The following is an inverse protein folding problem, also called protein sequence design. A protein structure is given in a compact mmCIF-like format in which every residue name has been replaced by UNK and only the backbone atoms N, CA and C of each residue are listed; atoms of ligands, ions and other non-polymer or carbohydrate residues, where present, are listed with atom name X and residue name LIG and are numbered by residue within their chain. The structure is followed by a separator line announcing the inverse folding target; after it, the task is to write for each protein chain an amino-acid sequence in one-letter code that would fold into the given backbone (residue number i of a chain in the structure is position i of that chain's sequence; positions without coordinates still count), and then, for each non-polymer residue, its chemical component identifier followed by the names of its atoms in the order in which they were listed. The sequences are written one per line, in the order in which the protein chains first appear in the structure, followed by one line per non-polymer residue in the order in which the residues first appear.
data_IF_732748052815
#
_entry.id   IF_732748052815
#
_cell.length_a   1.000
_cell.length_b   1.000
_cell.length_c   1.000
_cell.angle_alpha   90.00
_cell.angle_beta   90.00
_cell.angle_gamma   90.00
#
_symmetry.space_group_name_H-M   'P 1'
#
loop_
_entity.id
_entity.type
_entity.pdbx_description
1 polymer ?
#
# COMPACT_ATOMS: atom_id res chain seq x y z
N UNK A 1 9.23 -2.23 10.05
CA UNK A 1 8.00 -1.42 10.36
C UNK A 1 6.71 -2.27 10.81
N UNK A 2 6.40 -3.35 9.65
CA UNK A 2 4.93 -4.00 9.77
C UNK A 2 5.53 -5.19 9.58
N UNK A 3 6.95 -5.66 9.34
CA UNK A 3 7.06 -7.25 8.78
C UNK A 3 6.46 -7.05 7.24
N UNK A 4 6.79 -6.51 6.84
CA UNK A 4 6.58 -6.27 4.84
C UNK A 4 8.23 -6.52 4.40
N UNK A 5 8.44 -6.95 3.57
CA UNK A 5 9.67 -7.17 2.59
C UNK A 5 10.25 -5.50 2.34
N UNK A 6 11.67 -4.94 2.38
CA UNK A 6 12.03 -3.72 2.51
C UNK A 6 12.55 -3.41 0.57
N UNK A 7 12.73 -2.68 0.05
CA UNK A 7 12.56 -1.93 -1.21
C UNK A 7 13.05 -0.41 -1.28
N UNK A 8 13.95 -0.46 -2.38
CA UNK A 8 14.06 1.08 -2.01
C UNK A 8 15.45 1.78 -1.49
N UNK A 9 16.66 0.62 -1.01
CA UNK A 9 17.52 0.75 0.03
C UNK A 9 18.88 0.30 -1.34
N UNK A 10 20.12 0.93 -0.92
CA UNK A 10 20.65 0.64 -1.36
C UNK A 10 21.65 0.43 -0.02
N UNK A 11 22.63 -0.69 0.49
CA UNK A 11 23.40 -1.40 1.11
C UNK A 11 24.80 -0.57 1.14
N UNK A 12 25.63 -0.18 1.35
CA UNK A 12 27.09 -0.01 1.25
C UNK A 12 28.21 -0.02 2.08
N UNK A 13 28.38 -1.48 1.72
CA UNK A 13 29.49 -1.66 3.17
C UNK A 13 30.96 -0.76 2.75
N UNK A 14 31.10 0.56 3.71
CA UNK A 14 32.94 0.98 3.05
C UNK A 14 33.72 0.87 4.73
N UNK A 15 33.55 0.12 5.53
CA UNK A 15 34.26 0.18 6.78
C UNK A 15 33.78 -1.43 7.99
N UNK A 16 35.12 -2.12 8.38
CA UNK A 16 34.53 -3.26 9.06
C UNK A 16 36.10 -3.19 10.01
N UNK A 17 36.05 -4.36 10.65
CA UNK A 17 37.22 -4.53 11.93
C UNK A 17 37.10 -6.50 11.13
N UNK A 18 38.57 -7.00 11.84
CA UNK A 18 38.64 -8.39 11.28
C UNK A 18 39.67 -8.62 12.75
N UNK A 19 39.71 -9.95 13.79
CA UNK A 19 39.74 -10.13 14.49
C UNK A 19 40.57 -11.59 14.44
N UNK A 20 41.71 -12.50 14.02
CA UNK A 20 41.60 -13.57 13.49
C UNK A 20 41.10 -14.46 14.84
N UNK A 21 40.81 -13.89 16.06
CA UNK A 21 40.33 -15.22 17.20
C UNK A 21 38.89 -14.80 16.72
N UNK A 22 38.17 -14.06 16.59
CA UNK A 22 36.67 -14.02 16.82
C UNK A 22 35.60 -13.29 15.56
N UNK A 23 36.32 -13.32 14.17
CA UNK A 23 36.30 -13.11 12.79
C UNK A 23 35.95 -14.46 12.39
N UNK A 24 34.55 -14.94 11.84
CA UNK A 24 33.97 -15.99 11.27
C UNK A 24 33.03 -15.51 9.92
N UNK A 25 32.53 -16.47 8.86
CA UNK A 25 31.67 -15.75 8.41
C UNK A 25 30.16 -15.58 8.85
N UNK A 26 30.02 -16.26 10.29
CA UNK A 26 28.86 -16.44 11.03
C UNK A 26 28.39 -15.21 11.82
N UNK A 27 30.19 -14.85 12.48
CA UNK A 27 30.30 -13.39 12.97
C UNK A 27 30.16 -12.65 12.28
N UNK A 28 30.38 -11.70 10.80
CA UNK A 28 30.78 -11.20 9.97
C UNK A 28 28.98 -11.30 9.24
N UNK A 29 28.10 -12.20 9.33
CA UNK A 29 26.68 -11.64 9.14
C UNK A 29 25.35 -11.17 10.39
N UNK A 30 26.47 -11.74 11.51
CA UNK A 30 25.41 -11.34 12.62
C UNK A 30 25.59 -9.65 12.62
N UNK A 31 27.09 -8.97 12.74
CA UNK A 31 27.25 -7.99 12.38
C UNK A 31 26.70 -7.36 11.23
N UNK A 32 26.67 -7.64 10.31
CA UNK A 32 25.84 -6.98 8.84
C UNK A 32 24.47 -7.04 9.39
N UNK A 33 23.80 -8.19 10.37
CA UNK A 33 22.54 -7.56 10.05
C UNK A 33 22.12 -6.76 11.75
N UNK A 34 23.26 -6.79 12.56
CA UNK A 34 22.94 -5.45 13.45
C UNK A 34 23.02 -4.30 12.82
N UNK A 35 24.33 -3.78 12.14
CA UNK A 35 24.57 -2.57 11.05
C UNK A 35 23.05 -2.39 10.55
N UNK A 36 22.85 -3.19 9.86
CA UNK A 36 21.60 -2.98 8.85
C UNK A 36 20.25 -2.79 9.60
N UNK A 37 19.89 -3.28 10.82
CA UNK A 37 18.90 -2.94 12.00
C UNK A 37 18.68 -1.95 12.07
N UNK A 38 20.08 -0.93 12.37
CA UNK A 38 20.23 0.23 12.63
C UNK A 38 20.23 1.26 11.89
N UNK A 39 21.02 0.86 10.96
CA UNK A 39 21.22 1.93 9.13
C UNK A 39 19.16 2.02 9.22
N UNK A 40 18.51 0.75 8.92
CA UNK A 40 17.44 0.68 8.72
C UNK A 40 16.34 2.09 9.72
N UNK A 41 16.59 1.97 10.89
CA UNK A 41 16.03 2.96 11.90
C UNK A 41 15.93 4.23 11.86
N UNK A 42 17.66 4.53 11.32
CA UNK A 42 17.78 5.82 11.28
C UNK A 42 17.70 6.76 9.74
N UNK A 43 17.27 5.80 8.68
CA UNK A 43 17.00 5.98 7.31
C UNK A 43 15.81 5.96 7.10
N UNK A 44 15.00 6.28 7.78
CA UNK A 44 13.39 7.06 8.32
C UNK A 44 12.55 5.82 7.07
N UNK A 45 12.52 4.86 7.77
CA UNK A 45 11.38 3.90 6.72
C UNK A 45 10.24 4.13 6.69
N UNK A 46 9.62 4.35 5.29
CA UNK A 46 8.08 4.47 4.80
C UNK A 46 7.47 2.85 5.21
N UNK A 47 6.15 3.03 4.78
CA UNK A 47 5.30 1.87 4.43
C UNK A 47 5.11 2.16 2.74
N UNK A 48 5.12 1.30 2.35
CA UNK A 48 3.94 1.54 1.02
C UNK A 48 2.65 0.52 1.16
N UNK A 49 1.88 1.23 0.69
CA UNK A 49 0.66 0.25 -0.56
C UNK A 49 0.70 0.36 -1.54
N UNK A 50 -0.09 -0.72 -1.95
CA UNK A 50 -0.78 -0.75 -3.70
C UNK A 50 -1.30 -0.07 -3.64
N UNK A 51 -1.70 0.95 -4.87
CA UNK A 51 -2.85 1.77 -5.59
C UNK A 51 -3.29 1.00 -6.88
N UNK A 52 -4.54 1.29 -7.19
CA UNK A 52 -4.80 0.83 -8.13
C UNK A 52 -5.78 2.19 -8.79
N UNK A 53 -5.77 2.08 -10.30
CA UNK A 53 -6.83 2.72 -11.22
C UNK A 53 -7.94 1.60 -11.36
N UNK A 54 -9.04 2.51 -11.03
CA UNK A 54 -10.23 1.77 -10.95
C UNK A 54 -10.84 2.67 -12.53
N UNK A 55 -11.53 2.32 -13.14
CA UNK A 55 -12.22 2.58 -14.21
C UNK A 55 -13.64 1.89 -14.08
N UNK A 56 -14.53 2.80 -13.27
CA UNK A 56 -15.74 2.29 -12.57
C UNK A 56 -17.34 3.08 -13.56
N UNK A 57 -18.17 2.01 -14.43
CA UNK A 57 -18.95 2.52 -15.53
C UNK A 57 -20.29 2.15 -14.45
N UNK A 58 -21.04 3.39 -14.57
CA UNK A 58 -22.96 3.33 -14.15
C UNK A 58 -23.05 4.45 -14.70
N UNK A 59 -25.07 4.12 -14.85
CA UNK A 59 -25.75 4.99 -15.07
C UNK A 59 -25.44 6.77 -14.10
N UNK A 60 -25.79 7.52 -14.74
CA UNK A 60 -25.33 9.13 -14.16
C UNK A 60 -26.11 9.14 -13.39
N UNK A 61 -27.09 8.48 -13.23
CA UNK A 61 -27.58 8.69 -12.03
C UNK A 61 -27.45 8.35 -10.33
N UNK A 62 -26.16 7.63 -10.38
CA UNK A 62 -25.60 6.85 -9.30
C UNK A 62 -24.06 7.50 -9.75
N UNK A 63 -23.91 8.91 -10.25
CA UNK A 63 -22.28 9.27 -10.06
C UNK A 63 -22.15 10.03 -9.38
N UNK A 64 -22.75 10.77 -8.57
CA UNK A 64 -22.62 11.02 -7.17
C UNK A 64 -22.35 10.48 -6.20
N UNK A 65 -23.04 9.58 -5.97
CA UNK A 65 -23.42 8.38 -5.05
C UNK A 65 -21.54 7.60 -5.05
N UNK A 66 -21.40 6.77 -6.34
CA UNK A 66 -20.01 6.84 -6.62
C UNK A 66 -18.54 7.59 -6.41
N UNK A 67 -18.60 8.32 -6.63
CA UNK A 67 -17.95 9.89 -5.98
C UNK A 67 -17.82 9.91 -4.52
N UNK A 68 -19.03 10.05 -4.22
CA UNK A 68 -18.91 10.10 -2.89
C UNK A 68 -18.15 8.68 -2.18
N UNK A 69 -18.46 7.73 -2.67
CA UNK A 69 -18.03 6.64 -2.17
C UNK A 69 -16.20 6.00 -2.17
N UNK A 70 -15.85 6.87 -3.73
CA UNK A 70 -14.17 7.03 -3.84
C UNK A 70 -13.65 7.81 -2.63
N UNK A 71 -14.61 8.75 -2.54
CA UNK A 71 -13.53 9.66 -1.68
C UNK A 71 -13.76 9.30 -0.08
N UNK A 72 -14.69 8.58 0.25
CA UNK A 72 -14.60 7.55 1.71
C UNK A 72 -13.59 6.62 1.85
N UNK A 73 -13.31 6.38 0.54
CA UNK A 73 -11.95 5.11 0.19
C UNK A 73 -10.86 5.49 0.52
N UNK A 74 -10.54 6.68 0.70
CA UNK A 74 -9.12 7.62 0.83
C UNK A 74 -8.64 7.56 -1.16
N UNK A 75 -9.77 7.07 -1.83
CA UNK A 75 -9.28 7.61 -3.70
C UNK A 75 -9.43 9.42 -4.15
N UNK A 76 -9.12 9.04 -5.08
CA UNK A 76 -8.30 10.32 -5.78
C UNK A 76 -8.92 9.93 -7.49
N UNK A 77 -10.41 11.05 -7.33
CA UNK A 77 -11.15 11.01 -8.60
C UNK A 77 -10.22 11.84 -9.57
N UNK A 78 -9.96 11.16 -10.71
CA UNK A 78 -8.69 11.32 -11.89
C UNK A 78 -9.81 12.03 -13.05
N UNK A 79 -10.99 12.00 -12.85
CA UNK A 79 -11.30 12.36 -14.20
C UNK A 79 -13.55 11.54 -14.50
N UNK A 80 -13.74 11.72 -15.14
CA UNK A 80 -15.00 11.35 -15.61
C UNK A 80 -15.37 11.89 -16.88
N UNK A 81 -15.96 10.39 -17.74
CA UNK A 81 -15.98 10.32 -19.16
C UNK A 81 -17.55 9.62 -19.26
N UNK A 82 -18.03 10.05 -20.57
CA UNK A 82 -19.62 9.42 -21.14
C UNK A 82 -18.99 8.54 -21.93
N UNK A 83 -19.57 7.10 -22.37
CA UNK A 83 -19.48 6.03 -23.16
C UNK A 83 -20.01 5.29 -22.91
N UNK A 84 -21.33 5.17 -24.65
CA UNK A 84 -22.34 4.40 -23.90
C UNK A 84 -23.71 4.47 -23.19
N UNK A 85 -24.42 5.86 -22.62
CA UNK A 85 -25.58 6.16 -21.72
C UNK A 85 -24.37 6.04 -20.73
N UNK A 86 -23.53 5.14 -19.92
CA UNK A 86 -22.56 5.16 -19.35
C UNK A 86 -21.88 6.40 -18.72
N UNK A 87 -21.83 6.48 -17.38
CA UNK A 87 -20.08 7.37 -16.99
C UNK A 87 -19.71 6.66 -16.54
N UNK A 88 -18.27 6.88 -16.96
CA UNK A 88 -17.41 6.15 -16.14
C UNK A 88 -16.17 6.83 -15.53
N UNK A 89 -16.17 6.98 -14.43
CA UNK A 89 -15.33 7.94 -13.25
C UNK A 89 -14.06 6.29 -13.08
N UNK A 90 -12.88 7.81 -13.36
CA UNK A 90 -11.32 6.57 -13.14
C UNK A 90 -10.86 7.89 -11.74
N UNK A 91 -10.32 6.47 -11.14
CA UNK A 91 -9.79 7.18 -10.02
C UNK A 91 -9.07 6.27 -9.29
N UNK A 92 -8.26 6.86 -8.36
CA UNK A 92 -6.93 5.73 -7.91
C UNK A 92 -7.09 5.51 -6.35
N UNK A 93 -7.12 4.21 -6.45
CA UNK A 93 -8.04 3.92 -5.08
C UNK A 93 -6.35 3.05 -3.85
N UNK A 94 -6.44 3.16 -2.63
CA UNK A 94 -5.76 2.06 -2.20
C UNK A 94 -6.08 0.49 -2.27
N UNK A 95 -5.68 -0.28 -2.16
CA UNK A 95 -5.76 -1.58 -2.45
C UNK A 95 -6.96 -2.45 -1.42
N UNK A 96 -6.79 -1.79 -0.36
CA UNK A 96 -6.91 -1.89 0.86
C UNK A 96 -8.61 -1.42 1.32
N UNK A 97 -8.79 -0.37 0.13
CA UNK A 97 -9.71 0.03 0.27
C UNK A 97 -10.81 -0.57 -0.48
N UNK A 98 -10.43 -1.48 -1.80
CA UNK A 98 -11.27 -2.18 -2.69
C UNK A 98 -11.72 -3.49 -2.52
N UNK A 99 -10.89 -4.08 -1.37
CA UNK A 99 -11.29 -5.98 -0.97
C UNK A 99 -12.80 -6.47 -1.18
N UNK A 100 -13.41 -5.23 -0.93
CA UNK A 100 -15.12 -5.02 -0.94
C UNK A 100 -15.72 -4.60 -2.10
N UNK A 101 -15.25 -4.14 -2.71
CA UNK A 101 -16.03 -3.31 -3.50
C UNK A 101 -16.45 -3.85 -4.53
N UNK A 102 -16.41 -5.04 -4.67
CA UNK A 102 -17.54 -5.21 -6.02
C UNK A 102 -18.86 -5.32 -5.08
N UNK A 103 -19.12 -6.10 -4.25
CA UNK A 103 -20.14 -6.40 -3.65
C UNK A 103 -21.20 -4.68 -3.19
N UNK A 104 -20.16 -3.34 -2.76
CA UNK A 104 -20.98 -2.29 -2.59
C UNK A 104 -20.97 -1.20 -3.36
N UNK A 105 -20.35 -1.78 -4.42
CA UNK A 105 -20.82 -1.47 -5.70
C UNK A 105 -21.82 -1.49 -6.46
N UNK A 106 -22.32 -3.02 -6.39
CA UNK A 106 -23.11 -3.72 -6.93
C UNK A 106 -24.53 -2.65 -6.04
N UNK A 107 -24.21 -2.95 -4.53
CA UNK A 107 -25.22 -2.38 -3.40
C UNK A 107 -25.79 -1.12 -3.92
N UNK A 108 -24.92 -0.51 -4.18
CA UNK A 108 -24.73 1.51 -4.22
C UNK A 108 -25.78 1.83 -5.52
N UNK A 109 -25.48 0.98 -6.53
CA UNK A 109 -26.05 0.88 -8.13
C UNK A 109 -27.10 0.13 -8.33
N UNK A 110 -27.51 -0.67 -7.59
CA UNK A 110 -28.18 -1.29 -7.53
C UNK A 110 -28.52 -2.53 -8.85
N UNK A 111 -27.01 -2.82 -8.81
CA UNK A 111 -26.53 -4.05 -9.58
C UNK A 111 -26.04 -3.78 -10.95
N UNK A 112 -26.36 -2.45 -11.27
CA UNK A 112 -26.02 -1.60 -12.44
C UNK A 112 -23.99 -1.50 -12.66
N UNK A 113 -23.79 -1.03 -11.45
CA UNK A 113 -22.21 -0.82 -11.57
C UNK A 113 -21.14 -1.74 -11.85
N UNK A 114 -20.56 -1.77 -13.00
CA UNK A 114 -19.29 -2.31 -13.07
C UNK A 114 -17.74 -1.97 -12.69
N UNK A 115 -16.99 -2.02 -12.62
CA UNK A 115 -15.64 -1.87 -12.67
C UNK A 115 -14.11 -2.91 -13.10
N UNK A 116 -13.59 -1.96 -13.63
CA UNK A 116 -11.72 -2.76 -13.62
C UNK A 116 -11.12 -2.22 -12.76
N UNK A 117 -9.96 -2.88 -11.99
CA UNK A 117 -8.92 -2.40 -11.64
C UNK A 117 -8.05 -2.72 -12.00
N UNK A 118 -7.05 -1.85 -12.08
CA UNK A 118 -5.49 -2.17 -12.47
C UNK A 118 -4.60 -1.51 -11.51
N UNK A 119 -3.50 -2.34 -11.58
CA UNK A 119 -2.20 -1.77 -10.53
C UNK A 119 -1.79 -0.94 -11.39
N UNK A 120 -1.47 -0.03 -10.20
CA UNK A 120 -0.71 1.49 -10.85
C UNK A 120 0.45 1.07 -10.60
N UNK A 121 1.16 1.73 -9.09
CA UNK A 121 2.09 1.74 -8.37
C UNK A 121 1.69 1.27 -6.92
N UNK A 122 3.00 1.67 -6.30
CA UNK A 122 2.72 1.43 -4.90
C UNK A 122 3.17 3.33 -3.97
N UNK A 123 2.18 3.27 -3.02
CA UNK A 123 2.32 5.10 -2.61
C UNK A 123 2.58 4.86 -1.00
N UNK A 124 3.51 6.16 -0.52
CA UNK A 124 3.39 6.06 0.69
C UNK A 124 2.05 5.85 1.60
N UNK A 125 1.84 5.40 2.45
CA UNK A 125 0.63 5.75 3.58
C UNK A 125 0.94 6.52 4.27
N UNK A 126 -0.55 7.04 4.14
CA UNK A 126 -0.61 8.36 4.96
C UNK A 126 0.28 8.20 6.62
N UNK A 127 1.17 8.73 7.37
CA UNK A 127 1.32 8.28 8.91
C UNK A 127 0.17 7.97 9.87
N UNK A 128 -0.98 8.58 9.66
CA UNK A 128 -2.16 8.30 11.02
C UNK A 128 -2.32 6.74 10.43
N UNK A 129 -2.43 6.03 9.36
CA UNK A 129 -2.82 5.21 8.63
C UNK A 129 -1.36 4.05 8.99
N UNK A 130 -0.31 4.76 8.85
CA UNK A 130 0.93 4.20 9.22
C UNK A 130 0.97 3.53 10.42
N UNK A 131 0.80 3.90 11.33
CA UNK A 131 1.30 3.75 12.94
C UNK A 131 -0.04 2.83 12.79
N UNK A 132 -0.44 3.15 12.51
CA UNK A 132 -2.50 1.67 12.75
C UNK A 132 -1.88 0.50 12.31
N UNK A 133 -1.32 0.58 11.06
CA UNK A 133 -0.85 -0.93 10.02
C UNK A 133 0.17 -1.39 10.78
N UNK A 134 1.20 -0.74 11.19
CA UNK A 134 2.33 -1.28 12.13
C UNK A 134 1.76 -1.74 13.60
N UNK A 135 1.02 -1.07 14.09
CA UNK A 135 0.79 -1.36 15.91
C UNK A 135 -0.14 -2.83 15.35
N UNK A 136 -0.94 -2.88 14.44
CA UNK A 136 -1.43 -4.23 14.47
C UNK A 136 -0.63 -5.39 13.65
N UNK A 137 0.24 -5.01 13.40
CA UNK A 137 1.49 -6.17 12.67
C UNK A 137 2.13 -6.53 13.48
N UNK A 138 2.52 -5.86 15.08
CA UNK A 138 3.33 -6.17 15.79
C UNK A 138 2.01 -7.09 16.83
N UNK A 139 0.82 -6.82 16.98
CA UNK A 139 0.40 -7.18 17.89
C UNK A 139 -0.12 -8.78 17.15
N UNK A 140 -0.16 -8.91 15.99
CA UNK A 140 0.39 -9.95 15.48
C UNK A 140 1.21 -10.98 15.48
N UNK A 141 2.32 -10.25 15.47
CA UNK A 141 3.19 -11.24 15.66
C UNK A 141 3.50 -11.48 16.96
N UNK A 142 3.04 -10.87 18.17
CA UNK A 142 3.19 -11.42 19.74
C UNK A 142 2.43 -12.29 20.53
N UNK A 143 1.37 -13.02 19.24
CA UNK A 143 0.42 -14.33 19.45
C UNK A 143 0.84 -14.97 18.82
N UNK A 144 1.77 -15.55 18.01
CA UNK A 144 3.06 -16.28 17.40
C UNK A 144 4.18 -16.84 18.52
#
# INVERSE_FOLDING_TARGET
LAGCPVTGLKAVLYDGSYHEVDSSEMAFKAAAALAFKEGLKNASPVLLEPVYRLKIAVPGDYLGDVMGDINKRRGRIMGTTTENDLTVVTAEVPQAEIKKYTMELRSLTRGSGKFVAEFLDYEEVPPMFADKIAAAAHAARAKE
#
